data_IF_204022015942
#
_entry.id   IF_204022015942
#
_cell.length_a   1.000
_cell.length_b   1.000
_cell.length_c   1.000
_cell.angle_alpha   90.00
_cell.angle_beta   90.00
_cell.angle_gamma   90.00
#
_symmetry.space_group_name_H-M   'P 1'
#
loop_
_entity.id
_entity.type
_entity.pdbx_description
1 polymer ?
#
# COMPACT_ATOMS: atom_id res chain seq x y z
N UNK A 1 6.96 77.32 24.60
CA UNK A 1 7.68 75.72 24.46
C UNK A 1 6.88 74.45 24.08
N UNK A 2 6.27 73.82 23.14
CA UNK A 2 5.60 72.92 23.24
C UNK A 2 6.70 71.66 23.43
N UNK A 3 6.65 70.66 24.37
CA UNK A 3 7.52 69.42 24.41
C UNK A 3 6.66 68.67 23.36
N UNK A 4 7.14 67.44 22.29
CA UNK A 4 6.71 67.10 21.47
C UNK A 4 7.53 65.86 22.26
N UNK A 5 6.19 65.01 22.71
CA UNK A 5 6.59 63.67 22.92
C UNK A 5 6.75 62.69 21.93
N UNK A 6 7.94 62.04 21.86
CA UNK A 6 7.78 60.96 20.64
C UNK A 6 7.33 59.41 21.39
N UNK A 7 6.43 58.66 20.87
CA UNK A 7 5.89 57.67 21.21
C UNK A 7 6.63 56.88 20.35
N UNK A 8 7.74 55.83 20.80
CA UNK A 8 8.62 54.89 20.32
C UNK A 8 7.50 53.38 20.39
N UNK A 9 6.87 53.35 19.58
CA UNK A 9 6.43 51.83 19.18
C UNK A 9 7.38 50.95 18.86
N UNK A 10 7.34 49.79 20.09
CA UNK A 10 8.38 48.85 19.88
C UNK A 10 7.72 47.77 19.29
N UNK A 11 7.38 47.45 17.92
CA UNK A 11 7.15 45.95 17.72
C UNK A 11 8.11 44.85 17.90
N UNK A 12 7.08 44.09 19.31
CA UNK A 12 8.08 43.25 19.82
C UNK A 12 7.31 41.93 18.75
N UNK A 13 8.59 41.61 17.62
CA UNK A 13 8.10 40.48 16.94
C UNK A 13 8.77 39.16 17.55
N UNK A 14 7.63 38.59 18.09
CA UNK A 14 7.99 37.56 18.71
C UNK A 14 7.71 36.35 17.57
N UNK A 15 9.48 35.68 17.45
CA UNK A 15 9.60 34.70 16.43
C UNK A 15 9.20 33.42 17.25
N UNK A 16 7.61 32.98 17.01
CA UNK A 16 7.42 31.49 17.16
C UNK A 16 8.15 30.69 16.24
N UNK A 17 9.59 30.27 17.01
CA UNK A 17 9.94 29.14 16.17
C UNK A 17 9.00 27.61 16.08
N UNK A 18 8.41 27.58 15.13
CA UNK A 18 7.74 26.21 14.96
C UNK A 18 8.73 25.37 14.84
N UNK A 19 9.39 24.72 15.51
CA UNK A 19 9.68 23.31 15.03
C UNK A 19 8.75 22.52 14.44
N UNK A 20 9.24 22.58 13.23
CA UNK A 20 8.56 21.75 12.34
C UNK A 20 9.37 20.69 12.61
N UNK A 21 8.99 19.56 13.12
CA UNK A 21 9.87 18.59 12.97
C UNK A 21 9.06 18.20 11.70
N UNK A 22 10.29 17.68 10.56
CA UNK A 22 9.90 17.09 9.53
C UNK A 22 9.00 15.62 9.65
N UNK A 23 8.10 15.90 9.58
CA UNK A 23 6.70 14.75 9.98
C UNK A 23 7.48 13.63 8.78
N UNK A 24 7.64 12.41 9.55
CA UNK A 24 7.94 11.04 8.52
C UNK A 24 6.74 10.50 7.66
N UNK A 25 6.17 11.02 6.91
CA UNK A 25 5.02 11.22 6.09
C UNK A 25 5.45 9.89 5.62
N UNK A 26 6.08 9.29 5.09
CA UNK A 26 5.72 8.18 4.59
C UNK A 26 6.54 6.70 5.47
N UNK A 27 6.48 7.31 6.85
CA UNK A 27 6.41 6.05 7.98
C UNK A 27 7.49 5.01 7.40
N UNK A 28 9.08 5.92 7.21
CA UNK A 28 10.11 5.03 7.03
C UNK A 28 10.79 4.35 8.19
N UNK A 29 10.15 5.12 9.22
CA UNK A 29 10.68 4.56 10.54
C UNK A 29 10.13 3.49 10.95
N UNK A 30 8.65 3.05 10.41
CA UNK A 30 7.94 2.01 10.92
C UNK A 30 8.68 0.63 10.74
N UNK A 31 9.18 0.18 10.02
CA UNK A 31 10.23 -1.46 9.66
C UNK A 31 11.21 -1.35 9.66
N UNK A 32 11.97 0.14 10.12
CA UNK A 32 13.17 0.36 9.96
C UNK A 32 13.86 -0.87 10.81
N UNK A 33 13.64 -1.18 12.08
CA UNK A 33 14.57 -1.83 13.21
C UNK A 33 14.22 -3.72 12.88
N UNK A 34 12.80 -3.74 12.28
CA UNK A 34 12.40 -5.33 11.67
C UNK A 34 13.72 -5.50 10.50
N UNK A 35 13.89 -4.40 9.35
CA UNK A 35 14.49 -4.52 8.36
C UNK A 35 15.87 -4.63 8.54
N UNK A 36 16.31 -3.65 9.67
CA UNK A 36 17.84 -4.57 10.13
C UNK A 36 17.64 -5.57 11.08
N UNK A 37 17.00 -6.28 11.33
CA UNK A 37 17.08 -7.63 11.73
C UNK A 37 16.61 -9.01 10.79
N UNK A 38 16.80 -8.57 9.51
CA UNK A 38 16.61 -9.37 8.38
C UNK A 38 17.57 -9.77 8.18
N UNK A 39 17.97 -10.91 8.09
CA UNK A 39 19.53 -11.53 7.32
C UNK A 39 19.19 -11.45 5.86
N UNK A 40 20.45 -11.47 5.32
CA UNK A 40 20.72 -11.64 3.58
C UNK A 40 19.81 -12.71 3.31
N UNK A 41 19.15 -13.05 1.87
CA UNK A 41 18.06 -14.37 1.30
C UNK A 41 19.38 -14.89 1.57
N UNK A 42 18.78 -16.59 2.24
CA UNK A 42 20.00 -17.62 2.14
C UNK A 42 20.05 -18.10 0.63
N UNK A 43 20.72 -18.95 0.02
CA UNK A 43 20.97 -19.60 -0.75
C UNK A 43 19.72 -20.32 -1.65
N UNK A 44 19.12 -19.78 -2.87
CA UNK A 44 17.91 -20.33 -3.11
C UNK A 44 16.44 -20.28 -2.76
N UNK A 45 16.68 -19.31 -1.17
CA UNK A 45 15.84 -18.68 -0.47
C UNK A 45 14.48 -17.59 -1.50
N UNK A 46 13.52 -18.17 -1.63
CA UNK A 46 12.11 -17.33 -2.13
C UNK A 46 11.47 -16.35 -1.20
N UNK A 47 12.36 -15.65 -1.34
CA UNK A 47 11.95 -14.32 0.17
C UNK A 47 10.54 -13.71 -0.94
N UNK A 48 9.30 -13.56 -0.25
CA UNK A 48 8.32 -13.27 -1.29
C UNK A 48 8.00 -11.54 -0.33
N UNK A 49 7.61 -9.93 -0.45
CA UNK A 49 7.39 -9.41 0.58
C UNK A 49 6.21 -8.62 0.02
N UNK A 50 4.83 -8.84 0.59
CA UNK A 50 3.50 -8.19 0.88
C UNK A 50 3.44 -6.85 1.04
N UNK A 51 3.85 -5.46 0.09
CA UNK A 51 3.15 -4.62 -0.13
C UNK A 51 2.39 -3.84 -0.16
N UNK A 52 1.39 -3.04 0.87
CA UNK A 52 0.47 -2.46 0.92
C UNK A 52 0.00 -2.01 2.19
N UNK A 53 -1.21 -1.51 2.19
CA UNK A 53 -2.02 -0.61 3.32
C UNK A 53 -2.50 -1.99 4.61
N UNK A 54 -3.53 -1.11 5.28
CA UNK A 54 -4.27 -2.44 6.27
C UNK A 54 -4.48 -3.56 5.69
N UNK A 55 -4.96 -3.54 4.43
CA UNK A 55 -5.65 -5.04 4.29
C UNK A 55 -4.41 -5.80 4.18
N UNK A 56 -2.63 -5.20 3.86
CA UNK A 56 -1.97 -5.68 3.85
C UNK A 56 -1.32 -6.27 5.40
N UNK A 57 -1.13 -4.98 5.99
CA UNK A 57 -0.50 -5.26 7.20
C UNK A 57 -1.84 -6.20 7.98
N UNK A 58 -3.20 -6.51 8.60
CA UNK A 58 -3.99 -6.92 9.17
C UNK A 58 -3.99 -8.13 8.91
N UNK A 59 -3.46 -8.83 7.36
CA UNK A 59 -3.09 -10.18 7.24
C UNK A 59 -2.38 -11.32 7.98
N UNK A 60 -1.17 -10.40 8.74
CA UNK A 60 -0.53 -11.44 9.42
C UNK A 60 -1.44 -11.03 10.82
N UNK A 61 -2.06 -10.85 11.15
CA UNK A 61 -3.15 -10.52 12.80
C UNK A 61 -4.58 -11.69 12.43
N UNK A 62 -5.02 -11.77 11.14
CA UNK A 62 -6.24 -12.21 11.37
C UNK A 62 -5.60 -13.57 10.60
N UNK A 63 -4.50 -13.86 9.93
CA UNK A 63 -4.47 -14.98 9.48
C UNK A 63 -2.92 -15.58 9.39
N UNK A 64 -2.14 -15.53 10.78
CA UNK A 64 -0.86 -15.81 11.20
C UNK A 64 0.00 -16.93 10.26
N UNK A 65 -0.91 -18.03 9.97
CA UNK A 65 -0.14 -19.13 9.67
C UNK A 65 0.04 -19.13 8.12
N UNK A 66 -0.11 -18.28 7.44
CA UNK A 66 -0.43 -17.66 6.04
C UNK A 66 1.27 -17.68 5.79
N UNK A 67 1.92 -16.84 6.74
CA UNK A 67 3.09 -16.19 6.63
C UNK A 67 4.37 -17.13 7.76
N UNK A 68 3.49 -18.04 8.59
CA UNK A 68 4.19 -19.00 9.32
C UNK A 68 4.92 -19.67 8.75
N UNK A 69 6.53 -20.11 8.91
CA UNK A 69 7.09 -21.18 8.22
C UNK A 69 7.87 -21.49 6.41
N UNK A 70 7.43 -19.57 6.20
CA UNK A 70 7.66 -19.56 4.87
C UNK A 70 8.49 -17.96 5.22
N UNK A 71 9.53 -17.65 3.78
CA UNK A 71 9.99 -16.85 3.80
C UNK A 71 8.85 -15.10 2.98
N UNK A 72 8.18 -15.37 3.67
CA UNK A 72 7.12 -14.10 3.53
C UNK A 72 7.27 -13.08 4.82
N UNK A 73 7.46 -12.16 4.06
CA UNK A 73 7.47 -10.73 4.42
C UNK A 73 6.12 -9.68 4.34
N UNK A 74 5.35 -9.41 5.77
CA UNK A 74 4.32 -8.16 5.06
C UNK A 74 4.90 -7.07 5.48
N UNK A 75 4.96 -6.27 4.62
CA UNK A 75 5.06 -4.84 5.10
C UNK A 75 4.13 -3.62 4.71
N UNK A 76 2.62 -4.65 5.11
CA UNK A 76 1.50 -3.81 5.05
C UNK A 76 1.81 -2.00 6.07
N UNK A 77 1.40 -1.07 6.03
CA UNK A 77 0.62 0.13 6.95
C UNK A 77 -0.15 0.37 6.38
N UNK A 78 -0.90 0.91 7.48
CA UNK A 78 -2.73 0.85 7.73
C UNK A 78 -2.92 2.51 7.36
N UNK A 79 -3.90 3.04 6.73
CA UNK A 79 -4.02 4.20 5.72
C UNK A 79 -3.08 4.64 5.11
N UNK A 80 -1.79 4.17 4.74
CA UNK A 80 -1.26 4.21 3.33
C UNK A 80 -1.51 4.40 1.88
N UNK A 81 -1.18 5.62 1.09
CA UNK A 81 -1.53 5.36 0.10
C UNK A 81 -0.63 5.60 -1.09
N UNK A 82 -0.71 5.45 -2.23
CA UNK A 82 0.68 4.60 -3.33
C UNK A 82 1.98 5.99 -3.49
N UNK A 83 1.57 6.88 -3.32
CA UNK A 83 3.48 7.83 -2.91
C UNK A 83 3.80 7.60 -1.41
N UNK A 84 3.44 7.19 -0.45
CA UNK A 84 3.99 6.92 0.39
C UNK A 84 4.51 5.67 0.28
N UNK A 85 3.59 4.74 0.04
CA UNK A 85 4.75 3.23 -0.37
C UNK A 85 5.76 3.36 -1.75
N UNK A 86 5.67 4.22 -2.27
CA UNK A 86 6.67 4.70 -3.39
C UNK A 86 8.01 5.02 -2.96
N UNK A 87 7.27 5.71 -1.75
CA UNK A 87 9.27 6.80 -0.88
C UNK A 87 9.69 5.72 -0.22
N UNK A 88 8.86 4.77 0.53
CA UNK A 88 9.38 3.89 1.61
C UNK A 88 9.84 1.98 0.68
N UNK A 89 9.60 2.32 -0.60
CA UNK A 89 9.58 1.16 -1.42
C UNK A 89 11.12 0.31 -1.55
N UNK A 90 11.89 1.28 -1.36
CA UNK A 90 13.77 1.09 -1.21
C UNK A 90 14.00 0.12 -0.33
N UNK A 91 13.71 0.67 1.24
CA UNK A 91 14.23 0.39 2.45
C UNK A 91 12.99 -0.71 2.70
N UNK A 92 11.92 -0.88 2.43
CA UNK A 92 11.42 -2.04 2.53
C UNK A 92 10.65 -3.70 1.87
N UNK A 93 11.25 -3.33 0.47
CA UNK A 93 11.38 -3.73 -0.29
C UNK A 93 12.79 -4.41 -1.12
N UNK A 94 13.20 -2.96 -1.77
CA UNK A 94 14.70 -3.53 -2.04
C UNK A 94 15.74 -3.70 -1.41
N UNK A 95 15.81 -2.93 -0.44
CA UNK A 95 17.05 -3.60 0.14
C UNK A 95 16.94 -4.93 1.01
N UNK A 96 15.75 -5.38 0.98
CA UNK A 96 15.62 -6.74 1.80
C UNK A 96 15.82 -7.40 0.98
N UNK A 97 16.31 -7.52 -0.53
CA UNK A 97 16.27 -8.21 -1.51
C UNK A 97 15.14 -9.66 -1.90
N UNK A 98 14.01 -9.55 -1.21
CA UNK A 98 13.44 -10.60 -2.23
C UNK A 98 13.24 -10.67 -3.40
N UNK A 99 12.82 -12.34 -3.81
CA UNK A 99 12.69 -13.11 -4.92
C UNK A 99 11.62 -12.14 -5.80
N UNK A 100 10.09 -12.08 -5.04
CA UNK A 100 8.92 -11.00 -5.50
C UNK A 100 8.65 -10.47 -4.84
N UNK A 101 7.88 -9.37 -5.15
CA UNK A 101 6.97 -8.22 -4.68
C UNK A 101 5.61 -8.50 -5.03
N UNK A 102 4.57 -8.59 -4.08
CA UNK A 102 3.09 -8.56 -4.23
C UNK A 102 2.80 -7.10 -3.04
N UNK A 103 2.19 -6.58 -4.85
CA UNK A 103 1.82 -5.04 -4.33
C UNK A 103 0.17 -4.99 -4.85
N UNK A 104 -0.50 -4.63 -3.71
CA UNK A 104 -1.62 -4.08 -3.35
C UNK A 104 -2.18 -2.50 -2.27
N UNK A 105 -2.30 -1.86 -3.51
CA UNK A 105 -2.43 -0.44 -3.63
C UNK A 105 -3.38 0.15 -3.90
N UNK A 106 -4.03 1.02 -3.13
CA UNK A 106 -5.11 2.05 -4.40
C UNK A 106 -6.49 2.78 -3.44
N UNK A 107 -6.91 1.68 -2.59
CA UNK A 107 -8.12 2.43 -1.97
C UNK A 107 -8.10 3.34 -1.21
N UNK A 108 -6.80 3.61 -0.24
CA UNK A 108 -6.94 5.05 0.41
C UNK A 108 -6.41 6.05 -0.17
N UNK A 109 -5.89 5.58 -1.76
CA UNK A 109 -6.16 7.23 -2.68
C UNK A 109 -7.00 7.56 -3.15
N UNK A 110 -7.75 6.69 -3.22
CA UNK A 110 -9.54 6.83 -4.04
C UNK A 110 -10.44 7.23 -2.52
N UNK A 111 -9.85 6.77 -1.50
CA UNK A 111 -10.41 7.34 -0.17
C UNK A 111 -10.06 8.90 0.13
N UNK A 112 -8.59 9.46 -0.61
CA UNK A 112 -8.23 10.33 -0.72
C UNK A 112 -7.60 10.47 1.34
N UNK A 113 -7.23 9.57 1.61
CA UNK A 113 -5.88 10.08 2.98
C UNK A 113 -4.88 10.77 2.71
N UNK A 114 -4.54 11.01 2.06
CA UNK A 114 -3.30 12.24 1.51
C UNK A 114 -3.73 13.23 0.53
N UNK A 115 -5.05 13.28 0.59
CA UNK A 115 -5.56 14.45 0.07
C UNK A 115 -6.03 13.94 -1.86
N UNK A 116 -6.32 14.58 -3.04
CA UNK A 116 -7.14 14.41 -4.12
C UNK A 116 -5.98 13.37 -4.63
N UNK A 117 -6.69 12.48 -5.20
CA UNK A 117 -5.85 11.58 -6.33
C UNK A 117 -6.70 11.14 -7.75
N UNK A 118 -6.09 11.24 -8.92
CA UNK A 118 -6.78 10.81 -9.52
C UNK A 118 -6.15 9.65 -10.05
N UNK A 119 -7.01 8.23 -10.97
CA UNK A 119 -6.81 7.00 -11.29
C UNK A 119 -5.35 7.13 -11.77
N UNK A 120 -4.86 7.62 -12.47
CA UNK A 120 -3.75 7.75 -13.38
C UNK A 120 -2.44 7.94 -12.10
N UNK A 121 -2.82 8.99 -11.50
CA UNK A 121 -1.98 9.48 -10.24
C UNK A 121 -1.26 7.70 -9.88
N UNK A 122 -2.40 7.10 -8.98
CA UNK A 122 -2.69 5.69 -8.53
C UNK A 122 -1.85 5.21 -9.42
N UNK A 123 -2.21 4.88 -10.29
CA UNK A 123 -1.77 3.60 -11.69
C UNK A 123 -0.03 3.95 -11.40
N UNK A 124 0.45 5.49 -11.76
CA UNK A 124 1.56 5.87 -12.10
C UNK A 124 2.45 5.37 -10.88
N UNK A 125 1.93 5.59 -9.83
CA UNK A 125 2.90 5.00 -8.10
C UNK A 125 2.92 3.72 -8.41
N UNK A 126 1.97 2.98 -8.71
CA UNK A 126 1.99 1.03 -8.84
C UNK A 126 3.05 1.28 -9.73
N UNK A 127 2.93 1.27 -11.44
CA UNK A 127 3.95 1.70 -12.49
C UNK A 127 5.39 1.48 -11.62
N UNK A 128 5.31 2.64 -11.28
CA UNK A 128 7.12 3.12 -10.68
C UNK A 128 7.61 1.95 -9.56
N UNK A 129 6.34 1.62 -8.88
CA UNK A 129 6.82 0.47 -7.48
C UNK A 129 7.49 -1.00 -8.67
N UNK A 130 6.72 -0.91 -9.32
CA UNK A 130 7.15 -2.27 -10.55
C UNK A 130 8.18 -2.36 -11.32
N UNK A 131 8.58 -1.03 -11.76
CA UNK A 131 9.45 -0.50 -12.57
C UNK A 131 10.77 -0.95 -11.52
N UNK A 132 10.58 -0.07 -10.49
CA UNK A 132 11.80 -0.39 -9.84
C UNK A 132 12.01 -1.77 -8.98
N UNK A 133 11.49 -2.53 -8.99
CA UNK A 133 11.19 -3.97 -8.12
C UNK A 133 12.09 -4.43 -9.66
N UNK A 134 11.32 -4.40 -10.96
CA UNK A 134 12.08 -5.29 -12.26
C UNK A 134 13.45 -4.94 -12.22
N UNK A 135 13.70 -3.75 -11.76
CA UNK A 135 15.36 -2.77 -12.25
C UNK A 135 16.14 -2.90 -11.06
N UNK A 136 15.70 -3.82 -10.08
CA UNK A 136 16.38 -4.70 -9.34
C UNK A 136 16.17 -5.97 -9.22
N UNK A 137 15.48 -6.54 -10.43
CA UNK A 137 15.77 -8.13 -10.44
C UNK A 137 14.63 -9.04 -9.66
N UNK A 138 13.51 -7.88 -9.11
CA UNK A 138 13.30 -8.74 -8.11
C UNK A 138 11.52 -8.51 -9.14
N UNK A 139 10.85 -10.23 -9.00
CA UNK A 139 9.30 -10.39 -9.96
C UNK A 139 8.34 -9.78 -9.51
N UNK A 140 7.46 -9.39 -9.48
CA UNK A 140 6.40 -8.59 -9.36
C UNK A 140 4.86 -9.04 -9.55
N UNK A 141 4.51 -9.13 -8.66
CA UNK A 141 2.52 -9.68 -9.04
C UNK A 141 1.96 -8.26 -8.49
N UNK A 142 0.99 -7.72 -9.21
CA UNK A 142 -0.16 -6.81 -8.98
C UNK A 142 -1.33 -6.90 -8.79
N UNK A 143 -1.70 -7.02 -7.95
CA UNK A 143 -2.92 -7.31 -7.64
C UNK A 143 -3.75 -6.60 -7.57
N UNK A 144 -5.18 -6.73 -8.04
CA UNK A 144 -6.17 -6.06 -7.76
C UNK A 144 -6.58 -5.01 -6.52
N UNK A 145 -7.15 -4.02 -6.22
CA UNK A 145 -7.75 -3.46 -5.57
C UNK A 145 -9.00 -4.52 -5.01
N UNK A 146 -9.58 -4.62 -3.47
CA UNK A 146 -10.79 -5.25 -2.82
C UNK A 146 -11.65 -4.31 -3.34
N UNK A 147 -12.93 -4.46 -3.83
CA UNK A 147 -14.27 -4.34 -3.46
C UNK A 147 -14.48 -3.45 -2.30
N UNK A 148 -14.74 -2.47 -2.66
CA UNK A 148 -15.93 -1.18 -1.54
C UNK A 148 -16.66 -1.06 -1.81
N UNK A 149 -17.93 -0.65 -1.59
CA UNK A 149 -19.18 -0.11 -1.86
C UNK A 149 -18.80 1.22 -1.17
N UNK A 150 -18.41 1.91 0.14
CA UNK A 150 -18.43 2.94 0.50
C UNK A 150 -17.16 2.59 1.48
N UNK A 151 -16.38 3.93 2.08
CA UNK A 151 -15.63 3.99 3.03
C UNK A 151 -16.48 4.44 4.58
N UNK A 152 -16.16 3.37 5.32
CA UNK A 152 -17.20 3.86 6.97
C UNK A 152 -16.33 5.19 7.28
N UNK A 153 -14.91 5.94 7.20
CA UNK A 153 -14.54 6.45 7.52
C UNK A 153 -14.54 7.85 6.59
N UNK A 154 -14.94 7.60 5.26
CA UNK A 154 -15.55 8.40 4.19
C UNK A 154 -16.51 8.34 3.95
N UNK A 155 -17.88 8.10 4.35
CA UNK A 155 -19.32 7.66 3.79
C UNK A 155 -19.47 8.66 2.36
N UNK A 156 -20.27 8.49 1.06
CA UNK A 156 -20.48 8.66 0.34
C UNK A 156 -19.15 9.35 -0.62
N UNK A 157 -18.09 8.37 -0.92
CA UNK A 157 -17.52 8.57 -1.89
C UNK A 157 -17.82 7.56 -3.40
N UNK A 158 -18.58 7.00 -3.18
CA UNK A 158 -19.25 5.36 -3.53
C UNK A 158 -17.63 5.28 -4.84
N UNK A 159 -16.33 4.21 -4.19
CA UNK A 159 -15.63 3.73 -4.90
C UNK A 159 -15.31 2.66 -5.60
N UNK A 160 -16.97 2.57 -5.56
CA UNK A 160 -16.75 1.14 -6.44
C UNK A 160 -16.56 1.18 -7.97
N UNK A 161 -17.29 2.10 -8.74
CA UNK A 161 -16.99 2.45 -9.68
C UNK A 161 -15.20 3.05 -10.10
N UNK A 162 -14.85 3.90 -9.06
CA UNK A 162 -13.14 4.21 -9.62
C UNK A 162 -12.65 2.28 -9.21
N UNK A 163 -12.72 1.94 -8.19
CA UNK A 163 -12.08 0.44 -7.35
C UNK A 163 -12.01 -0.17 -9.22
N UNK A 164 -13.06 -0.85 -9.65
CA UNK A 164 -13.39 -1.19 -10.91
C UNK A 164 -12.29 -1.00 -11.79
N UNK A 165 -12.47 0.43 -12.54
CA UNK A 165 -12.09 1.45 -13.00
C UNK A 165 -10.10 1.14 -13.36
N UNK A 166 -9.89 1.27 -11.42
CA UNK A 166 -8.48 1.50 -11.30
C UNK A 166 -7.52 -0.19 -12.08
N UNK A 167 -8.64 -1.29 -10.88
CA UNK A 167 -8.08 -2.55 -11.89
C UNK A 167 -8.50 -2.77 -12.78
N UNK A 168 -8.78 -2.38 -14.31
CA UNK A 168 -8.66 -2.47 -14.95
C UNK A 168 -7.85 -1.90 -15.82
N UNK A 169 -7.01 -0.73 -15.40
CA UNK A 169 -5.82 0.11 -16.06
C UNK A 169 -4.87 -1.03 -15.12
N UNK A 170 -4.60 -1.36 -14.02
CA UNK A 170 -3.84 -2.16 -13.31
C UNK A 170 -3.37 -3.46 -14.15
N UNK A 171 -5.11 -4.12 -14.53
CA UNK A 171 -4.97 -5.50 -15.15
C UNK A 171 -4.15 -5.04 -16.81
N UNK A 172 -4.72 -3.98 -17.27
CA UNK A 172 -4.08 -3.93 -19.05
C UNK A 172 -2.23 -3.27 -18.63
N UNK A 173 -1.69 -2.44 -18.00
CA UNK A 173 -0.53 -2.37 -17.35
C UNK A 173 -0.26 -3.70 -17.47
N UNK A 174 -0.21 -4.89 -16.55
CA UNK A 174 0.11 -6.30 -16.29
C UNK A 174 0.06 -7.21 -17.49
N UNK A 175 -1.01 -7.02 -18.03
CA UNK A 175 -0.97 -7.91 -19.43
C UNK A 175 0.08 -7.61 -20.64
N UNK A 176 0.22 -6.10 -20.44
CA UNK A 176 1.29 -5.58 -21.82
C UNK A 176 2.67 -5.63 -21.17
N UNK A 177 2.81 -5.80 -19.85
CA UNK A 177 4.42 -5.76 -19.47
C UNK A 177 4.67 -7.36 -19.06
N UNK A 178 4.09 -8.08 -19.26
CA UNK A 178 4.08 -9.90 -18.62
C UNK A 178 3.97 -9.63 -17.07
N UNK A 179 3.74 -8.81 -16.05
CA UNK A 179 3.80 -8.75 -14.87
C UNK A 179 2.41 -10.10 -14.74
N UNK A 180 2.42 -10.64 -13.28
CA UNK A 180 1.14 -11.79 -12.72
C UNK A 180 0.51 -10.56 -12.33
N UNK A 181 -1.15 -10.59 -13.00
CA UNK A 181 -2.32 -10.17 -11.95
C UNK A 181 -2.72 -11.10 -11.14
N UNK A 182 -2.87 -10.37 -9.86
CA UNK A 182 -3.76 -11.43 -9.26
C UNK A 182 -4.84 -10.55 -9.21
N UNK A 183 -6.03 -11.46 -8.97
CA UNK A 183 -7.14 -11.09 -8.76
C UNK A 183 -8.24 -11.67 -7.77
N UNK A 184 -8.10 -10.77 -6.75
CA UNK A 184 -8.69 -10.77 -5.55
C UNK A 184 -9.76 -9.94 -5.99
N UNK A 185 -10.52 -9.28 -6.21
CA UNK A 185 -11.71 -8.94 -6.63
C UNK A 185 -12.71 -9.35 -7.19
N UNK A 186 -12.65 -10.08 -7.99
CA UNK A 186 -13.44 -11.05 -8.55
C UNK A 186 -13.75 -12.28 -7.58
N UNK A 187 -13.26 -12.69 -6.84
CA UNK A 187 -13.82 -13.87 -5.87
C UNK A 187 -14.78 -13.23 -4.32
N UNK A 188 -14.16 -11.53 -4.46
CA UNK A 188 -14.28 -11.18 -3.03
C UNK A 188 -16.09 -10.54 -3.26
N UNK A 189 -16.10 -9.55 -4.75
CA UNK A 189 -17.12 -8.87 -4.98
C UNK A 189 -18.28 -9.04 -4.44
N UNK A 190 -19.29 -8.67 -4.01
CA UNK A 190 -20.89 -8.76 -4.12
C UNK A 190 -21.42 -8.23 -5.85
N UNK A 191 -23.08 -8.47 -5.35
CA UNK A 191 -24.07 -7.81 -6.54
C UNK A 191 -23.97 -6.43 -6.19
N UNK A 192 -23.85 -5.75 -5.29
CA UNK A 192 -23.54 -4.29 -4.95
C UNK A 192 -22.05 -3.81 -4.95
N UNK A 193 -21.40 -4.21 -6.02
CA UNK A 193 -19.86 -3.88 -5.94
C UNK A 193 -19.04 -3.76 -4.91
N UNK A 194 -19.28 -3.87 -3.77
CA UNK A 194 -19.00 -4.30 -2.34
C UNK A 194 -18.43 -5.26 -2.24
N UNK A 195 -17.19 -5.57 -1.11
CA UNK A 195 -16.74 -6.65 -0.49
C UNK A 195 -18.00 -7.20 0.44
N UNK A 196 -18.03 -9.04 -0.33
CA UNK A 196 -18.69 -9.53 0.17
C UNK A 196 -19.04 -10.03 1.73
N UNK A 197 -20.16 -9.55 2.84
CA UNK A 197 -20.52 -9.36 4.16
C UNK A 197 -19.73 -10.53 4.71
N UNK A 198 -19.40 -11.90 4.22
CA UNK A 198 -19.10 -13.03 5.19
C UNK A 198 -17.66 -12.81 5.20
N UNK A 199 -17.09 -11.94 4.12
CA UNK A 199 -15.81 -11.73 3.83
C UNK A 199 -14.81 -10.83 4.99
N UNK A 200 -15.90 -9.55 5.42
CA UNK A 200 -15.21 -8.32 5.64
C UNK A 200 -15.76 -7.92 7.72
N UNK A 201 -15.39 -7.08 8.39
CA UNK A 201 -16.26 -7.11 9.29
C UNK A 201 -16.65 -5.56 9.05
N UNK A 202 -16.46 -4.77 8.19
CA UNK A 202 -16.37 -3.03 7.81
C UNK A 202 -16.85 -2.70 6.63
N UNK A 203 -17.19 -3.87 5.38
CA UNK A 203 -17.31 -3.25 4.03
C UNK A 203 -16.10 -2.43 3.38
N UNK A 204 -14.53 -2.91 3.72
CA UNK A 204 -13.59 -2.78 3.39
C UNK A 204 -12.29 -3.81 3.78
N UNK A 205 -12.27 -4.31 5.02
CA UNK A 205 -10.86 -4.38 5.38
C UNK A 205 -11.78 -6.44 5.78
N UNK A 206 -11.16 -6.96 5.16
CA UNK A 206 -11.29 -8.67 5.33
C UNK A 206 -11.23 -8.98 6.79
N UNK A 207 -11.71 -9.65 7.06
CA UNK A 207 -12.01 -10.40 8.24
C UNK A 207 -11.10 -11.67 7.60
N UNK A 208 -11.10 -13.10 8.61
CA UNK A 208 -10.27 -14.15 8.83
C UNK A 208 -11.00 -15.06 7.35
N UNK A 209 -11.83 -14.94 7.27
CA UNK A 209 -12.57 -15.91 6.45
C UNK A 209 -12.28 -15.23 4.64
N UNK A 210 -12.23 -13.67 4.67
CA UNK A 210 -11.81 -13.02 3.39
C UNK A 210 -9.87 -13.76 2.94
N UNK A 211 -9.25 -13.56 4.44
CA UNK A 211 -8.18 -13.92 4.02
C UNK A 211 -7.61 -14.72 3.86
N UNK A 212 -8.47 -16.08 4.37
CA UNK A 212 -8.47 -18.03 3.68
C UNK A 212 -8.88 -17.34 2.08
N UNK A 213 -9.83 -17.10 2.04
CA UNK A 213 -9.95 -17.05 0.34
C UNK A 213 -8.86 -16.04 -0.81
N UNK A 214 -8.22 -14.90 0.14
CA UNK A 214 -6.69 -14.17 -0.39
C UNK A 214 -5.79 -15.41 -0.70
N UNK A 215 -5.43 -16.03 0.28
CA UNK A 215 -4.76 -16.59 0.33
C UNK A 215 -4.17 -17.81 -0.34
N UNK A 216 -4.88 -18.41 -1.18
CA UNK A 216 -4.66 -19.40 -1.80
C UNK A 216 -4.60 -18.71 -3.49
N UNK A 217 -5.28 -17.95 -3.86
CA UNK A 217 -5.19 -16.82 -4.98
C UNK A 217 -3.63 -16.05 -4.88
N UNK A 218 -3.00 -16.11 -3.72
CA UNK A 218 -1.35 -15.02 -3.47
C UNK A 218 -0.92 -16.43 -4.07
N UNK A 219 -0.49 -17.17 -3.27
CA UNK A 219 0.29 -18.62 -3.32
C UNK A 219 -0.17 -19.11 -5.10
N UNK A 220 -1.12 -19.37 -5.69
CA UNK A 220 -0.72 -19.83 -6.77
C UNK A 220 -0.46 -18.43 -8.54
N UNK A 221 -0.76 -17.07 -8.30
CA UNK A 221 0.02 -15.91 -8.27
C UNK A 221 2.07 -15.72 -7.97
N UNK A 222 2.00 -16.11 -6.87
CA UNK A 222 3.49 -16.31 -6.72
C UNK A 222 3.89 -17.19 -7.41
N UNK A 223 3.29 -18.70 -7.22
CA UNK A 223 4.07 -19.70 -8.03
C UNK A 223 4.33 -19.45 -9.63
N UNK A 224 3.20 -19.11 -9.91
CA UNK A 224 3.24 -18.45 -11.27
C UNK A 224 4.41 -17.67 -11.64
N UNK A 225 4.77 -16.27 -11.14
CA UNK A 225 5.37 -15.74 -10.88
C UNK A 225 6.98 -15.92 -10.71
N UNK A 226 7.06 -17.01 -9.90
CA UNK A 226 8.43 -18.27 -9.49
C UNK A 226 8.87 -18.76 -11.26
N UNK A 227 8.07 -18.87 -11.65
CA UNK A 227 8.39 -19.73 -13.09
C UNK A 227 8.11 -18.95 -14.40
N UNK A 228 8.13 -18.08 -14.23
CA UNK A 228 8.82 -16.59 -15.08
C UNK A 228 10.17 -16.30 -15.54
N UNK A 229 10.46 -17.05 -16.59
CA UNK A 229 12.21 -17.18 -16.92
C UNK A 229 12.86 -15.09 -16.86
#
# INVERSE_FOLDING_TARGET
MKKKLAFGLFLFSMLIEVNSFAQDWAQLNYYKNDNAKLAAPASGEKRVVFMGNSITEGWSRFCPDFFSGKSYINRGISGQTTPQMLVRFRSDVINIKPSIVVILAGTNDIAGNTGPSTLEMIEDNIISMAELAKANGIKVVLSSVLPAFDYPWRPGLNPAQKIAALNEMIKTYAKKTGIIYLDYYSSMVNEKKGLKDEYTYDGVHPNEAGYKVMAPLAEEAIAKALLQK
#
